data_IF_088487428168
#
_entry.id   IF_088487428168
#
_cell.length_a   1.000
_cell.length_b   1.000
_cell.length_c   1.000
_cell.angle_alpha   90.00
_cell.angle_beta   90.00
_cell.angle_gamma   90.00
#
_symmetry.space_group_name_H-M   'P 1'
#
loop_
_entity.id
_entity.type
_entity.pdbx_description
1 polymer ?
#
# COMPACT_ATOMS: atom_id res chain seq x y z
N UNK A 1 2.41 -3.38 -10.27
CA UNK A 1 4.32 -3.73 -10.66
C UNK A 1 4.69 -4.27 -9.18
N UNK A 2 5.24 -5.22 -9.23
CA UNK A 2 6.01 -5.60 -7.84
C UNK A 2 7.43 -5.15 -7.95
N UNK A 3 8.02 -4.00 -7.51
CA UNK A 3 9.44 -2.87 -7.49
C UNK A 3 9.85 -3.04 -6.50
N UNK A 4 11.22 -3.19 -6.36
CA UNK A 4 11.46 -2.95 -5.02
C UNK A 4 12.87 -1.38 -5.10
N UNK A 5 12.67 -0.57 -4.33
CA UNK A 5 13.16 0.49 -4.33
C UNK A 5 14.39 0.59 -3.21
N UNK A 6 15.68 0.96 -4.15
CA UNK A 6 16.59 0.95 -2.95
C UNK A 6 16.69 2.16 -1.46
N UNK A 7 16.88 1.62 -0.68
CA UNK A 7 16.60 2.74 0.56
C UNK A 7 18.07 3.27 0.49
N UNK A 8 17.76 4.74 0.87
CA UNK A 8 18.77 5.93 0.95
C UNK A 8 19.80 6.08 2.52
N UNK A 9 18.87 5.38 3.37
CA UNK A 9 19.19 5.94 4.39
C UNK A 9 18.38 4.65 5.55
N UNK A 10 19.79 3.23 5.18
CA UNK A 10 18.92 2.06 6.01
C UNK A 10 19.71 1.89 7.09
N UNK A 11 20.71 2.68 7.74
CA UNK A 11 20.96 2.56 9.00
C UNK A 11 20.35 3.87 9.53
N UNK A 12 18.94 4.37 9.03
CA UNK A 12 17.78 4.44 10.47
C UNK A 12 16.70 3.65 10.20
N UNK A 13 17.18 2.39 9.85
CA UNK A 13 15.82 1.49 9.93
C UNK A 13 16.34 0.47 11.21
N UNK A 14 15.73 0.02 12.21
CA UNK A 14 15.30 -0.83 13.10
C UNK A 14 15.61 -1.97 12.45
N UNK A 15 16.18 -3.30 13.36
CA UNK A 15 16.11 -4.49 13.00
C UNK A 15 15.03 -5.50 13.17
N UNK A 16 14.17 -4.87 13.69
CA UNK A 16 12.74 -5.08 13.59
C UNK A 16 11.99 -4.96 12.32
N UNK A 17 12.36 -3.53 11.68
CA UNK A 17 11.50 -3.44 10.43
C UNK A 17 12.39 -4.02 9.35
N UNK A 18 13.25 -4.27 9.47
CA UNK A 18 13.94 -4.52 8.13
C UNK A 18 13.38 -6.40 7.93
N UNK A 19 13.38 -7.10 8.96
CA UNK A 19 12.72 -8.26 9.13
C UNK A 19 11.08 -8.40 9.55
N UNK A 20 10.40 -7.49 9.27
CA UNK A 20 9.16 -7.45 9.08
C UNK A 20 8.90 -7.28 7.93
N UNK A 21 9.73 -6.37 7.09
CA UNK A 21 9.22 -5.87 5.54
C UNK A 21 10.34 -7.14 4.80
N UNK A 22 10.74 -7.55 5.35
CA UNK A 22 11.44 -8.40 4.52
C UNK A 22 13.20 -8.11 3.83
N UNK A 23 13.23 -6.86 4.32
CA UNK A 23 14.91 -6.51 3.31
C UNK A 23 15.36 -7.40 3.87
N UNK A 24 16.71 -7.55 2.44
CA UNK A 24 17.49 -8.28 2.56
C UNK A 24 18.50 -7.65 0.86
N UNK A 25 19.92 -7.57 1.75
CA UNK A 25 20.55 -7.18 0.29
C UNK A 25 20.96 -7.80 -0.81
N UNK A 26 20.18 -9.16 -1.13
CA UNK A 26 20.88 -10.07 -2.22
C UNK A 26 19.54 -9.50 -3.00
N UNK A 27 18.30 -10.03 -2.38
CA UNK A 27 17.14 -9.03 -2.92
C UNK A 27 16.80 -8.18 -3.51
N UNK A 28 17.76 -7.06 -3.31
CA UNK A 28 17.72 -5.99 -3.27
C UNK A 28 18.76 -5.13 -4.30
N UNK A 29 19.32 -6.42 -4.62
CA UNK A 29 20.78 -6.36 -5.78
C UNK A 29 20.03 -5.38 -6.85
N UNK A 30 19.13 -5.45 -7.37
CA UNK A 30 18.49 -5.09 -8.76
C UNK A 30 17.63 -4.12 -8.03
N UNK A 31 17.31 -3.34 -7.28
CA UNK A 31 16.28 -2.38 -6.63
C UNK A 31 16.55 -0.73 -7.27
N UNK A 32 15.68 -0.67 -7.72
CA UNK A 32 15.57 0.75 -8.61
C UNK A 32 15.61 2.00 -7.78
N UNK A 33 16.31 2.85 -8.05
CA UNK A 33 16.14 4.05 -7.20
C UNK A 33 14.75 4.42 -7.28
N UNK A 34 14.56 5.71 -6.38
CA UNK A 34 13.28 6.03 -6.43
C UNK A 34 12.83 7.11 -6.96
N UNK A 35 13.65 7.67 -7.57
CA UNK A 35 13.73 8.46 -8.98
C UNK A 35 12.88 7.25 -10.20
N UNK A 36 13.70 6.84 -10.23
CA UNK A 36 13.47 5.33 -11.41
C UNK A 36 12.05 4.79 -11.15
N UNK A 37 11.77 4.36 -9.87
CA UNK A 37 10.41 3.70 -8.98
C UNK A 37 9.41 5.01 -9.52
N UNK A 38 9.45 5.82 -9.22
CA UNK A 38 8.44 6.80 -9.39
C UNK A 38 8.12 7.29 -10.45
N UNK A 39 8.97 7.45 -11.64
CA UNK A 39 8.95 7.83 -12.96
C UNK A 39 8.40 6.55 -13.60
N UNK A 40 8.40 5.09 -13.28
CA UNK A 40 7.51 4.47 -13.66
C UNK A 40 5.85 4.30 -13.01
N UNK A 41 6.13 4.60 -11.70
CA UNK A 41 4.52 4.45 -11.40
C UNK A 41 3.88 5.55 -11.87
N UNK A 42 4.35 6.78 -11.59
CA UNK A 42 3.44 7.98 -12.83
C UNK A 42 3.12 7.88 -13.38
N UNK A 43 3.74 7.21 -14.58
CA UNK A 43 3.40 6.37 -15.71
C UNK A 43 1.85 5.38 -15.81
N UNK A 44 2.28 4.72 -14.82
CA UNK A 44 1.57 3.40 -14.41
C UNK A 44 0.04 4.04 -13.97
N UNK A 45 0.12 4.70 -13.12
CA UNK A 45 -0.93 5.45 -12.54
C UNK A 45 -1.45 6.81 -12.76
N UNK A 46 -1.24 7.07 -14.30
CA UNK A 46 -1.83 8.04 -15.29
C UNK A 46 -3.32 7.94 -15.00
N UNK A 47 -4.36 9.15 -14.33
CA UNK A 47 -6.00 8.85 -14.45
C UNK A 47 -6.01 8.32 -13.49
N UNK A 48 -5.37 7.37 -12.64
CA UNK A 48 -6.21 6.41 -11.09
C UNK A 48 -6.41 7.63 -10.31
N UNK A 49 -7.59 6.65 -9.93
CA UNK A 49 -7.12 7.12 -8.43
C UNK A 49 -6.97 6.12 -7.24
N UNK A 50 -6.12 7.10 -6.20
CA UNK A 50 -5.50 6.75 -5.32
C UNK A 50 -6.40 5.97 -4.28
N UNK A 51 -6.07 4.65 -3.95
CA UNK A 51 -7.01 3.56 -3.02
C UNK A 51 -5.92 3.15 -2.05
N UNK A 52 -6.55 2.99 -0.81
CA UNK A 52 -5.47 2.15 0.14
C UNK A 52 -6.59 2.20 1.79
N UNK A 53 -6.01 1.47 2.55
CA UNK A 53 -6.52 1.05 3.75
C UNK A 53 -6.99 1.93 4.94
N UNK A 54 -5.87 2.78 4.57
CA UNK A 54 -5.48 4.20 5.17
C UNK A 54 -4.85 5.13 4.63
N UNK A 55 -5.73 5.84 4.20
CA UNK A 55 -5.15 6.75 2.83
C UNK A 55 -4.43 7.74 3.30
N UNK A 56 -4.61 8.36 4.57
CA UNK A 56 -4.08 9.48 5.12
C UNK A 56 -2.29 8.73 5.29
N UNK A 57 -2.33 7.64 5.75
CA UNK A 57 -0.79 7.09 5.89
C UNK A 57 0.41 7.17 4.62
N UNK A 58 -0.92 6.00 4.07
CA UNK A 58 0.32 5.83 2.66
C UNK A 58 -0.13 6.85 1.35
N UNK A 59 -0.62 8.02 1.30
CA UNK A 59 -0.60 8.93 0.79
C UNK A 59 0.54 9.62 1.07
N UNK A 60 0.73 10.07 2.72
CA UNK A 60 2.43 10.76 3.05
C UNK A 60 3.50 10.52 2.28
N UNK A 61 3.58 8.70 2.03
CA UNK A 61 4.92 8.49 1.75
C UNK A 61 4.73 8.60 0.44
N UNK A 62 3.42 8.19 -0.70
CA UNK A 62 3.76 8.62 -2.10
C UNK A 62 3.45 10.50 -2.55
N UNK A 63 3.08 10.86 -1.43
CA UNK A 63 3.27 12.00 -1.90
C UNK A 63 4.44 13.40 -1.85
N UNK A 64 5.40 12.59 -0.79
CA UNK A 64 6.65 12.64 -0.51
C UNK A 64 7.71 12.50 -1.36
N UNK A 65 7.55 10.99 -2.26
CA UNK A 65 8.39 10.45 -3.26
C UNK A 65 8.12 11.21 -4.48
N UNK A 66 7.00 11.88 -5.02
CA UNK A 66 6.56 12.88 -5.89
C UNK A 66 7.62 13.71 -5.62
N UNK A 67 7.36 14.64 -4.08
CA UNK A 67 8.01 15.92 -4.02
C UNK A 67 9.47 15.66 -4.40
N UNK A 68 10.41 14.56 -3.19
CA UNK A 68 11.56 14.29 -3.43
C UNK A 68 12.34 14.20 -5.23
N UNK A 69 11.04 12.99 -5.96
CA UNK A 69 12.03 13.00 -7.37
C UNK A 69 11.63 13.90 -8.30
N UNK A 70 10.83 15.37 -7.95
CA UNK A 70 10.28 15.95 -9.09
C UNK A 70 9.63 15.21 -10.04
N UNK A 71 9.04 13.77 -9.85
CA UNK A 71 8.23 13.15 -10.92
C UNK A 71 6.96 13.77 -10.92
N UNK A 72 5.95 14.23 -12.05
CA UNK A 72 4.64 14.16 -12.15
C UNK A 72 3.62 13.81 -11.54
N UNK A 73 2.59 13.75 -10.72
CA UNK A 73 2.16 13.40 -9.97
C UNK A 73 0.65 12.79 -11.14
N UNK A 74 0.47 12.24 -11.62
CA UNK A 74 -0.72 12.32 -12.87
C UNK A 74 -2.17 11.93 -12.58
N UNK A 75 -1.71 11.13 -11.29
CA UNK A 75 -3.16 10.38 -10.73
C UNK A 75 -4.23 11.94 -10.55
N UNK A 76 -5.86 10.72 -10.25
CA UNK A 76 -6.59 11.92 -10.24
C UNK A 76 -6.01 12.42 -8.31
N UNK A 77 -7.11 13.84 -8.24
CA UNK A 77 -7.04 14.23 -7.03
C UNK A 77 -7.56 13.65 -6.03
N UNK A 78 -8.62 13.12 -5.94
CA UNK A 78 -9.24 12.16 -4.94
C UNK A 78 -8.89 10.96 -4.61
N UNK A 79 -8.98 10.86 -3.40
CA UNK A 79 -8.86 9.03 -2.93
C UNK A 79 -9.52 8.65 -2.33
N UNK A 80 -9.56 7.16 -2.66
CA UNK A 80 -10.64 6.46 -1.47
C UNK A 80 -9.51 5.54 -0.51
N UNK A 81 -10.35 5.67 0.59
CA UNK A 81 -10.27 5.53 1.81
C UNK A 81 -11.48 4.17 2.51
N UNK A 82 -10.25 2.59 2.11
CA UNK A 82 -11.02 1.49 2.23
C UNK A 82 -11.62 1.17 3.96
N UNK A 83 -10.93 1.79 4.81
CA UNK A 83 -11.47 1.85 6.48
C UNK A 83 -12.45 2.68 6.37
N UNK A 84 -13.09 3.72 5.75
CA UNK A 84 -14.45 4.87 5.90
C UNK A 84 -14.93 3.69 5.46
N UNK A 85 -14.77 3.43 3.99
CA UNK A 85 -15.62 2.24 3.36
C UNK A 85 -16.46 0.93 3.97
N UNK A 86 -15.40 0.39 4.50
CA UNK A 86 -15.43 -1.01 5.30
C UNK A 86 -16.45 -0.12 6.92
N UNK A 87 -16.02 0.45 7.30
CA UNK A 87 -17.16 1.06 8.17
C UNK A 87 -18.14 1.41 7.84
N UNK A 88 -18.85 2.27 7.24
CA UNK A 88 -19.23 2.28 6.62
C UNK A 88 -20.60 1.15 6.23
N UNK A 89 -19.88 0.13 5.61
CA UNK A 89 -20.74 -0.83 5.31
C UNK A 89 -21.09 -2.55 6.77
N UNK A 90 -20.31 -1.80 7.25
CA UNK A 90 -20.08 -3.35 7.88
C UNK A 90 -19.94 -3.32 9.44
N UNK A 91 -19.96 -1.67 10.05
CA UNK A 91 -20.05 -0.90 11.28
C UNK A 91 -21.69 -2.04 12.24
N UNK A 92 -22.34 -2.11 11.44
CA UNK A 92 -23.38 -3.09 12.80
C UNK A 92 -23.46 -4.47 12.11
N UNK A 93 -22.32 -5.08 11.98
CA UNK A 93 -22.35 -6.55 11.78
C UNK A 93 -21.82 -6.87 12.21
N UNK A 94 -21.65 -6.37 14.00
CA UNK A 94 -20.67 -7.31 14.81
C UNK A 94 -19.20 -7.11 14.95
N UNK A 95 -18.43 -6.65 13.79
CA UNK A 95 -16.83 -6.17 13.62
C UNK A 95 -16.64 -4.93 14.82
N UNK A 96 -15.74 -5.50 15.55
CA UNK A 96 -15.00 -4.43 16.48
C UNK A 96 -14.04 -4.06 16.03
N UNK A 97 -13.28 -4.26 15.16
CA UNK A 97 -12.06 -3.62 14.61
C UNK A 97 -12.47 -3.14 13.41
N UNK A 98 -11.37 -2.46 12.78
CA UNK A 98 -11.36 -1.84 10.84
C UNK A 98 -10.00 -2.01 10.82
N UNK A 99 -8.98 -2.61 11.36
CA UNK A 99 -8.19 -2.54 10.61
C UNK A 99 -7.91 -3.76 9.64
N UNK A 100 -6.95 -3.68 8.46
CA UNK A 100 -7.15 -4.58 7.50
C UNK A 100 -7.32 -5.97 7.50
N UNK A 101 -6.26 -6.60 8.60
CA UNK A 101 -6.62 -7.98 8.79
C UNK A 101 -7.91 -8.19 9.40
N UNK A 102 -8.30 -7.71 10.20
CA UNK A 102 -10.07 -7.45 10.54
C UNK A 102 -11.05 -7.83 9.76
N UNK A 103 -10.68 -6.91 9.20
CA UNK A 103 -12.04 -6.26 7.94
C UNK A 103 -11.74 -7.50 6.71
N UNK A 104 -10.36 -8.01 6.22
CA UNK A 104 -10.35 -9.09 5.19
C UNK A 104 -10.80 -10.25 6.05
N UNK A 105 -10.35 -11.04 7.30
CA UNK A 105 -10.59 -12.01 7.96
C UNK A 105 -12.53 -11.72 8.01
N UNK A 106 -12.71 -11.04 8.22
CA UNK A 106 -14.85 -10.77 8.17
C UNK A 106 -15.30 -11.15 6.84
N UNK A 107 -14.69 -10.31 5.99
CA UNK A 107 -14.82 -10.68 4.50
C UNK A 107 -14.13 -12.29 3.77
N UNK A 108 -14.02 -13.03 4.69
CA UNK A 108 -13.24 -14.40 4.22
C UNK A 108 -12.50 -14.11 3.18
N UNK A 109 -11.69 -13.28 3.34
CA UNK A 109 -10.49 -13.13 2.42
C UNK A 109 -9.39 -13.66 3.03
N UNK A 110 -8.61 -14.51 2.69
CA UNK A 110 -7.25 -15.39 3.33
C UNK A 110 -6.32 -14.21 3.98
N UNK A 111 -5.76 -14.71 4.92
CA UNK A 111 -4.59 -14.16 5.62
C UNK A 111 -3.35 -14.03 4.33
N UNK A 112 -2.64 -12.44 4.81
CA UNK A 112 -1.62 -12.02 3.70
C UNK A 112 -0.70 -13.35 4.04
N UNK A 113 0.37 -13.67 3.03
CA UNK A 113 1.02 -14.44 3.20
C UNK A 113 2.91 -14.19 3.84
N UNK A 114 3.29 -14.77 4.08
CA UNK A 114 4.90 -14.28 5.35
C UNK A 114 5.57 -14.22 4.05
N UNK A 115 6.65 -13.32 3.77
CA UNK A 115 6.80 -12.03 4.40
C UNK A 115 5.66 -10.81 4.43
N UNK A 116 5.54 -10.32 4.99
CA UNK A 116 4.61 -8.34 4.85
C UNK A 116 5.54 -7.91 3.49
N UNK A 117 4.94 -8.15 2.30
CA UNK A 117 5.46 -7.53 1.16
C UNK A 117 4.06 -6.42 1.17
N UNK A 118 4.88 -5.15 0.43
CA UNK A 118 3.84 -4.33 0.25
C UNK A 118 2.95 -4.67 -1.48
N UNK A 119 2.91 -5.55 -1.73
CA UNK A 119 2.51 -6.38 -2.95
C UNK A 119 1.27 -7.47 -2.12
N UNK A 120 1.33 -8.03 -1.25
CA UNK A 120 0.47 -8.73 -0.62
C UNK A 120 -0.26 -8.14 -0.13
N UNK A 121 -0.15 -7.05 0.57
CA UNK A 121 -1.17 -6.09 1.12
C UNK A 121 -1.79 -5.32 0.34
N UNK A 122 -1.10 -4.64 -0.66
CA UNK A 122 -1.80 -4.29 -1.79
C UNK A 122 -2.68 -5.28 -2.30
N UNK A 123 -2.72 -6.65 -2.70
CA UNK A 123 -3.98 -7.30 -3.14
C UNK A 123 -4.41 -7.49 -1.93
N UNK A 124 -4.58 -7.76 -0.83
CA UNK A 124 -5.60 -8.11 0.34
C UNK A 124 -6.47 -6.54 0.30
N UNK A 125 -5.68 -5.43 0.00
CA UNK A 125 -6.66 -4.51 -0.53
C UNK A 125 -7.33 -4.00 -1.22
N UNK A 126 -7.15 -4.59 -2.22
CA UNK A 126 -7.85 -4.60 -3.62
C UNK A 126 -9.05 -5.90 -3.51
N UNK A 127 -8.90 -7.03 -2.83
CA UNK A 127 -9.92 -8.04 -2.94
C UNK A 127 -10.88 -7.43 -1.46
N UNK A 128 -10.36 -6.60 -0.58
CA UNK A 128 -11.19 -5.39 0.34
C UNK A 128 -11.86 -4.72 -0.42
N UNK A 129 -11.58 -4.31 -1.48
CA UNK A 129 -12.00 -3.29 -2.12
C UNK A 129 -13.47 -3.66 -3.29
N UNK A 130 -12.91 -4.38 -4.10
CA UNK A 130 -14.34 -6.05 -4.84
C UNK A 130 -15.01 -6.32 -3.54
N UNK A 131 -15.52 -6.69 -2.45
CA UNK A 131 -16.38 -6.80 -1.72
C UNK A 131 -16.91 -5.56 -1.17
N UNK A 132 -16.48 -4.58 -0.86
CA UNK A 132 -17.03 -2.95 -0.59
C UNK A 132 -17.65 -2.44 -1.32
N UNK A 133 -17.14 -2.68 -2.62
CA UNK A 133 -18.09 -2.24 -4.30
C UNK A 133 -19.32 -2.88 -4.33
N UNK A 134 -19.00 -4.31 -4.39
CA UNK A 134 -19.91 -5.34 -4.75
C UNK A 134 -21.37 -4.72 -3.84
N UNK A 135 -22.90 -4.72 -5.05
CA UNK A 135 -23.69 -4.75 -4.04
C UNK A 135 -24.60 -5.85 -3.84
#
# INVERSE_FOLDING_TARGET
LDVKVLPEHLETATEFALKLNGYNAIDWQNALTLQTAMALYSKKTEDAIFCAHNVTFDWAFISEAFRKTGAKNSMDYHRIDLFTMAWMKLRNSGLEKFNMNEVAKYLGIPEEPLPHRGINGTMTAYEIYKQLVSY
#
